data_IF_088898385515
#
_entry.id   IF_088898385515
#
_cell.length_a   1.000
_cell.length_b   1.000
_cell.length_c   1.000
_cell.angle_alpha   90.00
_cell.angle_beta   90.00
_cell.angle_gamma   90.00
#
_symmetry.space_group_name_H-M   'P 1'
#
loop_
_entity.id
_entity.type
_entity.pdbx_description
1 polymer ?
#
# COMPACT_ATOMS: atom_id res chain seq x y z
N UNK A 1 -7.01 -20.96 -27.85
CA UNK A 1 -5.83 -19.83 -28.20
C UNK A 1 -6.71 -18.76 -28.39
N UNK A 2 -7.47 -18.32 -29.24
CA UNK A 2 -8.01 -17.05 -29.50
C UNK A 2 -9.13 -16.86 -28.18
N UNK A 3 -9.54 -17.51 -27.78
CA UNK A 3 -10.72 -17.20 -26.83
C UNK A 3 -10.15 -16.74 -25.42
N UNK A 4 -9.17 -17.67 -25.04
CA UNK A 4 -8.46 -17.72 -23.42
C UNK A 4 -7.56 -16.18 -23.90
N UNK A 5 -6.84 -15.60 -25.16
CA UNK A 5 -6.40 -14.08 -25.38
C UNK A 5 -7.38 -12.84 -25.27
N UNK A 6 -8.49 -13.42 -25.89
CA UNK A 6 -9.59 -12.18 -25.78
C UNK A 6 -10.10 -12.09 -24.39
N UNK A 7 -10.29 -13.10 -23.41
CA UNK A 7 -11.07 -12.91 -22.43
C UNK A 7 -10.04 -12.58 -21.28
N UNK A 8 -8.65 -12.35 -21.87
CA UNK A 8 -7.38 -11.84 -20.84
C UNK A 8 -7.38 -10.34 -21.19
N UNK A 9 -7.53 -10.04 -22.22
CA UNK A 9 -7.76 -9.17 -22.62
C UNK A 9 -8.64 -8.10 -21.96
N UNK A 10 -10.21 -8.39 -22.02
CA UNK A 10 -11.52 -8.50 -21.72
C UNK A 10 -10.88 -7.84 -20.65
N UNK A 11 -10.19 -8.93 -19.54
CA UNK A 11 -10.03 -8.40 -17.95
C UNK A 11 -9.23 -7.69 -17.95
N UNK A 12 -8.15 -7.47 -18.36
CA UNK A 12 -6.91 -6.24 -18.12
C UNK A 12 -7.73 -4.67 -18.79
N UNK A 13 -8.81 -4.96 -19.51
CA UNK A 13 -9.39 -3.34 -20.54
C UNK A 13 -10.70 -3.44 -18.44
N UNK A 14 -10.86 -4.42 -18.22
CA UNK A 14 -11.97 -3.91 -16.91
C UNK A 14 -11.21 -3.49 -15.75
N UNK A 15 -10.00 -4.06 -15.64
CA UNK A 15 -9.47 -3.37 -14.36
C UNK A 15 -8.73 -2.25 -14.93
N UNK A 16 -8.40 -1.54 -15.73
CA UNK A 16 -7.70 -0.06 -16.12
C UNK A 16 -9.05 0.75 -15.87
N UNK A 17 -10.22 0.12 -16.56
CA UNK A 17 -11.38 1.29 -16.28
C UNK A 17 -11.57 1.41 -14.95
N UNK A 18 -11.57 0.06 -14.29
CA UNK A 18 -12.10 0.62 -12.62
C UNK A 18 -11.02 0.89 -12.15
N UNK A 19 -9.59 1.20 -12.34
CA UNK A 19 -8.63 2.26 -11.85
C UNK A 19 -8.53 3.47 -12.80
N UNK A 20 -9.30 3.58 -13.40
CA UNK A 20 -9.42 5.16 -14.05
C UNK A 20 -8.42 5.47 -15.24
N UNK A 21 -7.56 3.71 -15.63
CA UNK A 21 -6.28 3.92 -16.51
C UNK A 21 -6.33 3.86 -17.90
N UNK A 22 -7.81 3.66 -18.30
CA UNK A 22 -8.25 3.21 -19.68
C UNK A 22 -7.42 4.07 -20.75
N UNK A 23 -6.84 5.14 -20.75
CA UNK A 23 -6.23 6.42 -21.38
C UNK A 23 -4.64 5.90 -21.44
N UNK A 24 -4.04 5.31 -20.65
CA UNK A 24 -2.96 4.78 -20.54
C UNK A 24 -2.69 2.94 -21.18
N UNK A 25 -3.81 2.62 -21.81
CA UNK A 25 -3.87 1.07 -22.29
C UNK A 25 -3.06 1.08 -23.79
N UNK A 26 -2.44 1.37 -24.10
CA UNK A 26 -1.29 1.40 -25.26
C UNK A 26 0.41 2.15 -25.19
N UNK A 27 0.31 2.62 -23.55
CA UNK A 27 1.35 3.03 -23.21
C UNK A 27 2.33 2.52 -23.13
N UNK A 28 3.81 2.45 -23.18
CA UNK A 28 4.65 1.66 -22.38
C UNK A 28 4.77 2.02 -20.68
N UNK A 29 4.48 1.08 -19.90
CA UNK A 29 4.23 1.09 -18.29
C UNK A 29 5.70 1.75 -17.83
N UNK A 30 6.94 1.82 -18.66
CA UNK A 30 7.76 2.24 -17.89
C UNK A 30 8.03 3.00 -18.25
N UNK A 31 7.01 3.86 -19.66
CA UNK A 31 7.71 5.23 -19.42
C UNK A 31 6.24 6.55 -18.81
N UNK A 32 5.87 5.47 -17.77
CA UNK A 32 4.54 6.06 -16.80
C UNK A 32 5.06 6.61 -15.29
N UNK A 33 4.50 8.02 -14.83
CA UNK A 33 5.03 8.29 -13.50
C UNK A 33 4.87 7.24 -12.35
N UNK A 34 5.81 6.96 -11.68
CA UNK A 34 5.90 6.20 -10.90
C UNK A 34 4.70 5.78 -10.27
N UNK A 35 3.85 6.14 -9.46
CA UNK A 35 2.85 6.00 -8.92
C UNK A 35 1.54 5.39 -9.94
N UNK A 36 0.91 5.86 -10.70
CA UNK A 36 0.78 5.12 -11.92
C UNK A 36 1.35 3.28 -12.13
N UNK A 37 2.59 3.20 -12.30
CA UNK A 37 3.39 2.03 -12.57
C UNK A 37 2.71 0.87 -11.61
N UNK A 38 2.91 1.69 -10.30
CA UNK A 38 2.25 1.31 -8.98
C UNK A 38 0.91 0.49 -9.11
N UNK A 39 0.05 1.43 -9.25
CA UNK A 39 -1.17 1.85 -9.91
C UNK A 39 -1.52 0.13 -11.05
N UNK A 40 -0.93 0.17 -12.16
CA UNK A 40 -1.02 -0.86 -12.77
C UNK A 40 -0.64 -2.08 -12.61
N UNK A 41 0.97 -2.28 -11.66
CA UNK A 41 1.03 -3.78 -11.13
C UNK A 41 0.08 -4.54 -10.27
N UNK A 42 -0.55 -3.64 -9.55
CA UNK A 42 -2.12 -3.74 -8.51
C UNK A 42 -3.08 -4.51 -9.39
N UNK A 43 -3.35 -3.64 -11.01
CA UNK A 43 -4.45 -4.03 -11.83
C UNK A 43 -3.92 -5.55 -12.56
N UNK A 44 -2.80 -5.73 -13.13
CA UNK A 44 -2.11 -6.50 -13.41
C UNK A 44 -2.34 -8.14 -12.31
N UNK A 45 -2.21 -7.94 -11.15
CA UNK A 45 -2.43 -9.16 -9.49
C UNK A 45 -3.66 -9.16 -10.08
N UNK A 46 -4.91 -8.06 -10.19
CA UNK A 46 -6.00 -8.40 -9.72
C UNK A 46 -6.38 -9.18 -11.07
N UNK A 47 -6.04 -8.88 -12.13
CA UNK A 47 -6.33 -9.73 -13.74
C UNK A 47 -6.90 -11.22 -13.32
N UNK A 48 -5.85 -12.00 -11.76
CA UNK A 48 -5.98 -13.27 -11.82
C UNK A 48 -7.26 -13.85 -11.12
N UNK A 49 -7.90 -12.65 -10.71
CA UNK A 49 -8.85 -13.23 -9.62
C UNK A 49 -8.79 -13.61 -8.24
N UNK A 50 -8.27 -12.72 -7.73
CA UNK A 50 -7.24 -13.15 -6.13
C UNK A 50 -8.14 -12.89 -5.26
N UNK A 51 -8.38 -14.14 -4.45
CA UNK A 51 -8.56 -13.99 -2.71
C UNK A 51 -8.40 -13.07 -2.02
N UNK A 52 -7.17 -13.09 -2.28
CA UNK A 52 -5.96 -12.82 -1.53
C UNK A 52 -4.61 -11.60 -1.90
N UNK A 53 -4.29 -10.59 -1.72
CA UNK A 53 -3.54 -9.74 -2.33
C UNK A 53 -2.22 -9.18 -1.60
N UNK A 54 -1.52 -10.06 -2.02
CA UNK A 54 -0.27 -9.55 -1.26
C UNK A 54 0.80 -8.65 -1.73
N UNK A 55 0.83 -7.23 -0.93
CA UNK A 55 1.50 -5.96 -1.28
C UNK A 55 3.11 -5.81 -0.24
N UNK A 56 4.05 -5.40 -0.76
CA UNK A 56 4.93 -5.11 0.17
C UNK A 56 5.82 -3.55 -0.56
N UNK A 57 5.69 -2.85 0.34
CA UNK A 57 6.02 -1.86 0.27
C UNK A 57 5.26 -0.84 -0.45
N UNK A 58 3.78 -1.19 -1.20
CA UNK A 58 3.69 -0.53 -2.47
C UNK A 58 3.43 1.35 -2.06
N UNK A 59 3.04 1.34 -1.00
CA UNK A 59 3.06 3.22 -0.93
C UNK A 59 5.18 3.72 -0.95
N UNK A 60 6.20 2.65 -1.21
CA UNK A 60 7.50 3.20 -1.21
C UNK A 60 7.50 4.27 -2.44
N UNK A 61 7.98 5.08 -2.44
CA UNK A 61 8.32 6.67 -3.71
C UNK A 61 7.11 7.07 -3.70
N UNK A 62 5.76 7.09 -3.34
CA UNK A 62 4.60 7.98 -3.43
C UNK A 62 4.93 9.25 -2.53
N UNK A 63 4.18 9.72 -3.44
CA UNK A 63 4.17 11.74 -2.68
C UNK A 63 2.78 11.18 -1.85
N UNK A 64 2.57 12.41 -0.37
CA UNK A 64 1.27 12.34 0.03
C UNK A 64 -0.03 11.96 -1.24
N UNK A 65 -0.35 12.45 -1.79
CA UNK A 65 -1.36 12.22 -2.72
C UNK A 65 -1.91 11.64 -3.49
N UNK A 66 -0.60 10.63 -4.33
CA UNK A 66 -0.57 9.07 -4.49
C UNK A 66 -0.68 8.39 -3.42
N UNK A 67 0.00 8.09 -2.07
CA UNK A 67 0.05 7.37 -0.99
C UNK A 67 -2.08 7.46 -0.36
N UNK A 68 -2.59 8.78 -0.37
CA UNK A 68 -4.09 9.29 -0.41
C UNK A 68 -4.70 7.97 -1.53
N UNK A 69 -4.35 8.27 -2.50
CA UNK A 69 -4.81 7.59 -3.94
C UNK A 69 -5.24 5.71 -3.47
N UNK A 70 -3.79 5.83 -3.31
CA UNK A 70 -3.65 4.09 -2.88
C UNK A 70 -3.92 3.65 -1.36
N UNK A 71 -4.40 4.37 -0.83
CA UNK A 71 -5.01 3.89 0.41
C UNK A 71 -6.84 3.90 -0.07
N UNK A 72 -7.05 4.85 -0.82
CA UNK A 72 -8.83 4.57 -1.06
C UNK A 72 -8.95 3.73 -2.04
N UNK A 73 -7.87 3.16 -3.02
CA UNK A 73 -7.86 1.33 -3.65
C UNK A 73 -7.71 0.49 -3.14
N UNK A 74 -6.76 0.32 -1.97
CA UNK A 74 -6.77 -1.03 -1.00
C UNK A 74 -7.86 -0.64 -0.02
N UNK A 75 -8.89 0.19 0.28
CA UNK A 75 -10.06 0.26 0.57
C UNK A 75 -11.37 -0.51 0.08
N UNK A 76 -11.63 0.28 -1.34
CA UNK A 76 -12.15 0.12 -2.07
C UNK A 76 -12.09 -1.57 -2.55
N UNK A 77 -10.87 -2.16 -2.43
CA UNK A 77 -10.43 -3.75 -2.85
C UNK A 77 -10.89 -4.27 -1.93
N UNK A 78 -10.84 -4.32 -0.32
CA UNK A 78 -11.03 -4.79 0.53
C UNK A 78 -12.69 -4.41 0.81
N UNK A 79 -13.19 -3.42 1.02
CA UNK A 79 -14.75 -3.28 1.10
C UNK A 79 -15.84 -3.83 0.20
N UNK A 80 -15.73 -3.16 -1.16
CA UNK A 80 -16.85 -3.68 -1.89
C UNK A 80 -16.16 -4.87 -2.94
N UNK A 81 -15.03 -5.44 -2.90
CA UNK A 81 -15.13 -6.16 -3.96
C UNK A 81 -14.30 -7.93 -2.79
N UNK A 82 -14.30 -7.73 -1.35
CA UNK A 82 -14.22 -8.72 -0.92
C UNK A 82 -12.85 -9.49 -0.93
N UNK A 83 -11.71 -8.31 -1.48
CA UNK A 83 -10.58 -8.79 -1.54
C UNK A 83 -9.73 -8.72 -0.17
N UNK A 84 -9.50 -9.65 0.59
CA UNK A 84 -8.12 -9.74 1.37
C UNK A 84 -6.48 -9.43 1.19
N UNK A 85 -6.33 -8.31 1.92
CA UNK A 85 -4.79 -7.64 1.21
C UNK A 85 -3.77 -8.03 2.68
N UNK A 86 -2.86 -8.66 2.56
CA UNK A 86 -1.74 -8.64 3.04
C UNK A 86 -0.46 -7.47 3.00
N UNK A 87 -0.25 -6.44 3.66
CA UNK A 87 0.14 -5.50 3.33
C UNK A 87 1.73 -5.23 4.23
N UNK A 88 2.77 -5.38 3.13
CA UNK A 88 4.03 -4.99 4.07
C UNK A 88 4.36 -3.29 4.29
N UNK A 89 4.51 -2.67 5.29
CA UNK A 89 4.77 -1.07 5.16
C UNK A 89 5.31 -0.64 6.25
N UNK A 90 6.11 0.06 6.19
CA UNK A 90 6.94 0.48 7.18
C UNK A 90 6.26 2.15 7.53
N UNK A 91 5.70 3.31 6.35
CA UNK A 91 4.49 4.31 6.40
C UNK A 91 3.57 3.82 7.76
N UNK A 92 3.60 4.04 8.72
CA UNK A 92 2.74 4.19 9.71
C UNK A 92 1.33 4.76 9.47
N UNK A 93 1.37 6.27 8.55
CA UNK A 93 0.20 6.57 8.35
C UNK A 93 -0.73 5.62 7.22
N UNK A 94 -0.09 5.18 6.71
CA UNK A 94 -0.64 4.17 5.52
C UNK A 94 -1.56 3.02 6.45
N UNK A 95 -0.59 2.26 7.15
CA UNK A 95 -0.83 1.25 7.92
C UNK A 95 -2.06 1.34 9.05
N UNK A 96 -2.05 2.50 9.52
CA UNK A 96 -3.18 3.26 10.78
C UNK A 96 -4.47 3.42 10.19
N UNK A 97 -4.30 3.76 8.41
CA UNK A 97 -5.58 4.32 7.63
C UNK A 97 -6.12 2.82 7.06
N UNK A 98 -5.35 2.19 5.84
CA UNK A 98 -6.02 0.91 5.88
C UNK A 98 -6.21 -0.34 6.54
N UNK A 99 -5.32 -0.70 7.54
CA UNK A 99 -5.67 -2.20 8.02
C UNK A 99 -6.79 -2.06 9.27
N UNK A 100 -7.17 -3.33 9.00
CA UNK A 100 -8.18 -3.80 10.22
C UNK A 100 -7.05 -4.58 11.15
N UNK A 101 -6.41 -4.89 11.43
CA UNK A 101 -5.27 -5.46 12.20
C UNK A 101 -4.00 -5.53 11.82
N UNK A 102 -3.11 -5.13 12.62
CA UNK A 102 -1.48 -5.20 12.27
C UNK A 102 -1.09 -5.72 13.55
N UNK A 103 0.23 -6.57 12.59
CA UNK A 103 1.60 -7.26 13.23
C UNK A 103 3.08 -6.15 12.99
N UNK A 104 3.64 -5.52 14.52
CA UNK A 104 4.25 -5.27 14.20
C UNK A 104 5.92 -5.86 14.55
N UNK A 105 6.74 -5.80 13.62
CA UNK A 105 7.54 -6.47 13.52
C UNK A 105 9.03 -5.95 13.91
N UNK A 106 9.83 -6.40 15.08
CA UNK A 106 11.35 -5.23 14.77
C UNK A 106 12.31 -6.31 15.15
N UNK A 107 13.61 -6.34 14.45
CA UNK A 107 14.66 -7.24 14.05
C UNK A 107 14.33 -8.79 14.09
N UNK A 108 13.08 -9.17 13.02
CA UNK A 108 12.66 -10.38 13.02
C UNK A 108 11.96 -11.19 14.36
N UNK A 109 11.55 -10.01 15.06
CA UNK A 109 10.62 -10.69 15.64
C UNK A 109 9.37 -9.76 15.89
N UNK A 110 8.13 -10.00 16.46
CA UNK A 110 7.01 -9.53 16.45
C UNK A 110 7.08 -9.21 17.99
N UNK A 111 6.67 -7.58 17.86
CA UNK A 111 6.89 -7.12 19.37
C UNK A 111 5.08 -6.50 19.79
N UNK A 112 4.06 -6.37 18.91
CA UNK A 112 3.03 -6.31 18.72
C UNK A 112 2.38 -6.61 18.17
N UNK A 113 0.97 -7.24 18.34
CA UNK A 113 -0.50 -7.37 17.49
C UNK A 113 -1.74 -6.70 18.26
N UNK A 114 -2.27 -6.20 16.95
CA UNK A 114 -3.47 -6.16 17.58
C UNK A 114 -4.33 -4.86 16.56
N UNK A 115 -5.52 -4.38 16.88
CA UNK A 115 -6.21 -3.25 15.64
C UNK A 115 -5.12 -1.65 15.79
N UNK A 116 -5.60 -1.52 14.95
CA UNK A 116 -4.53 -0.01 14.77
C UNK A 116 -4.97 1.07 16.08
N UNK A 117 -5.26 1.11 16.32
CA UNK A 117 -5.60 1.70 18.02
C UNK A 117 -5.23 1.23 18.98
N UNK A 118 -5.19 -0.24 19.09
CA UNK A 118 -3.96 -0.75 20.32
C UNK A 118 -2.45 -0.69 19.98
N UNK A 119 -2.22 -0.88 18.64
CA UNK A 119 -0.98 -0.84 17.92
C UNK A 119 -0.29 0.59 18.87
N UNK A 120 -1.21 1.59 18.26
CA UNK A 120 -0.44 3.20 17.76
C UNK A 120 -0.33 3.08 19.51
N UNK A 121 -0.81 3.00 20.94
CA UNK A 121 -0.32 3.12 22.07
C UNK A 121 0.23 1.86 22.52
N UNK A 122 0.48 1.19 22.12
CA UNK A 122 2.03 0.09 22.55
C UNK A 122 2.93 0.84 22.84
N UNK A 123 3.39 0.76 24.30
CA UNK A 123 5.18 1.44 24.23
C UNK A 123 6.16 1.13 23.69
N UNK A 124 6.23 -0.33 23.35
CA UNK A 124 6.64 -0.94 22.65
C UNK A 124 7.16 -0.25 21.13
N UNK A 125 5.50 -0.37 20.49
CA UNK A 125 5.82 0.68 18.93
C UNK A 125 6.15 1.93 19.33
N UNK A 126 5.72 2.77 20.08
CA UNK A 126 6.03 4.41 20.08
C UNK A 126 7.46 4.07 20.44
N UNK A 127 8.49 2.96 21.12
CA UNK A 127 9.98 3.03 21.00
C UNK A 127 10.19 3.29 19.70
N UNK A 128 9.66 2.04 19.25
CA UNK A 128 10.66 1.50 17.96
C UNK A 128 10.41 2.21 16.94
N UNK A 129 9.65 2.92 16.67
CA UNK A 129 8.56 3.47 14.94
C UNK A 129 8.59 5.01 15.20
N UNK A 130 7.87 5.58 16.50
CA UNK A 130 7.41 6.95 16.87
C UNK A 130 8.11 7.93 17.59
N UNK A 131 9.08 6.99 18.58
CA UNK A 131 10.28 7.88 19.05
C UNK A 131 11.48 8.15 18.72
N UNK A 132 11.57 8.32 17.76
CA UNK A 132 12.61 8.98 17.39
C UNK A 132 12.49 10.32 16.59
N UNK A 133 11.45 10.64 16.24
CA UNK A 133 11.16 11.93 15.58
C UNK A 133 11.21 12.91 16.84
N UNK A 134 11.13 12.78 18.27
CA UNK A 134 11.46 13.50 19.29
C UNK A 134 13.08 14.18 19.46
N UNK A 135 13.82 13.12 19.36
CA UNK A 135 15.70 13.45 20.00
C UNK A 135 15.91 14.23 18.95
N UNK A 136 15.57 14.40 17.59
CA UNK A 136 16.22 15.16 16.47
C UNK A 136 16.34 16.63 16.85
N UNK A 137 15.48 17.26 17.71
CA UNK A 137 15.06 18.44 17.94
C UNK A 137 15.89 19.07 19.22
N UNK A 138 16.39 18.72 19.75
CA UNK A 138 16.84 18.67 21.12
C UNK A 138 18.26 18.90 21.03
N UNK A 139 19.17 18.91 19.70
CA UNK A 139 20.63 18.86 20.00
C UNK A 139 21.27 19.97 19.26
N UNK A 140 20.19 21.43 18.67
CA UNK A 140 20.65 22.06 18.21
C UNK A 140 20.61 23.62 18.69
N UNK A 141 21.09 23.48 20.34
CA UNK A 141 21.00 24.59 20.81
C UNK A 141 21.78 24.74 22.16
N UNK A 142 23.08 24.66 21.22
CA UNK A 142 24.04 25.32 22.52
C UNK A 142 25.38 25.46 22.34
N UNK A 143 25.66 26.47 21.23
CA UNK A 143 27.07 26.68 21.89
C UNK A 143 27.44 28.33 21.30
N UNK A 144 27.62 28.97 22.23
CA UNK A 144 28.23 30.79 22.32
C UNK A 144 28.17 31.60 21.17
#
# INVERSE_FOLDING_TARGET
YRKAERQAIERAAMWLARLKLTHLADDAAGDLPYGIQRRIEIARALCVDPVLLCLDEPAAGLNPRESAELNELLLYLCGELGIAILLIEHDMSVVMNVSDHIGVISYGRKIAEGTPEQVKHDPQVIKAYLGEDEDDAVTGGAAA
#
